data_IF_543225820720
#
_entry.id   IF_543225820720
#
_cell.length_a   1.000
_cell.length_b   1.000
_cell.length_c   1.000
_cell.angle_alpha   90.00
_cell.angle_beta   90.00
_cell.angle_gamma   90.00
#
_symmetry.space_group_name_H-M   'P 1'
#
loop_
_entity.id
_entity.type
_entity.pdbx_description
1 polymer ?
#
# COMPACT_ATOMS: atom_id res chain seq x y z
N UNK A 1 -8.53 1.94 -22.63
CA UNK A 1 -7.58 0.60 -22.28
C UNK A 1 -7.60 0.58 -20.59
N UNK A 2 -6.61 1.82 -19.82
CA UNK A 2 -6.27 2.00 -18.19
C UNK A 2 -7.32 1.89 -17.49
N UNK A 3 -8.52 2.54 -17.98
CA UNK A 3 -9.54 2.63 -16.95
C UNK A 3 -10.07 0.68 -16.52
N UNK A 4 -10.16 0.12 -17.85
CA UNK A 4 -10.55 -1.47 -17.65
C UNK A 4 -9.77 -2.07 -16.55
N UNK A 5 -8.48 -1.76 -16.90
CA UNK A 5 -7.62 -2.83 -15.84
C UNK A 5 -7.21 -2.05 -14.53
N UNK A 6 -7.86 -0.68 -14.28
CA UNK A 6 -7.82 -0.06 -12.79
C UNK A 6 -9.27 -0.60 -12.21
N UNK A 7 -9.98 -0.67 -12.87
CA UNK A 7 -11.82 -1.54 -12.29
C UNK A 7 -11.25 -2.82 -11.98
N UNK A 8 -10.88 -3.52 -13.19
CA UNK A 8 -10.32 -5.34 -12.79
C UNK A 8 -9.24 -4.98 -11.75
N UNK A 9 -7.62 -4.38 -11.21
CA UNK A 9 -7.78 -4.18 -10.41
C UNK A 9 -8.21 -4.09 -9.06
N UNK A 10 -9.02 -3.07 -8.83
CA UNK A 10 -9.81 -2.66 -7.53
C UNK A 10 -10.76 -4.03 -7.50
N UNK A 11 -11.35 -4.93 -8.39
CA UNK A 11 -11.80 -6.45 -7.67
C UNK A 11 -11.27 -7.21 -7.65
N UNK A 12 -10.03 -7.66 -8.45
CA UNK A 12 -8.77 -8.03 -7.72
C UNK A 12 -8.57 -8.12 -6.46
N UNK A 13 -8.12 -6.83 -5.62
CA UNK A 13 -8.27 -6.72 -4.94
C UNK A 13 -8.89 -6.49 -3.66
N UNK A 14 -10.14 -6.51 -3.93
CA UNK A 14 -11.18 -6.38 -2.97
C UNK A 14 -10.92 -8.03 -2.94
N UNK A 15 -11.58 -8.74 -4.16
CA UNK A 15 -11.50 -9.99 -3.78
C UNK A 15 -9.74 -10.60 -2.75
N UNK A 16 -8.77 -10.44 -3.26
CA UNK A 16 -7.98 -11.18 -2.57
C UNK A 16 -7.70 -10.65 -0.45
N UNK A 17 -8.45 -9.75 -0.51
CA UNK A 17 -8.64 -9.39 0.77
C UNK A 17 -9.61 -9.92 1.62
N UNK A 18 -10.73 -9.77 0.81
CA UNK A 18 -12.01 -10.39 1.31
C UNK A 18 -12.42 -11.81 1.63
N UNK A 19 -11.98 -12.14 -0.01
CA UNK A 19 -11.92 -14.03 -0.02
C UNK A 19 -10.83 -15.06 0.74
N UNK A 20 -9.80 -14.26 0.20
CA UNK A 20 -8.89 -14.73 0.51
C UNK A 20 -7.99 -14.58 1.83
N UNK A 21 -8.34 -13.75 2.43
CA UNK A 21 -8.12 -13.43 3.74
C UNK A 21 -6.62 -12.73 3.73
N UNK A 22 -6.33 -12.26 2.53
CA UNK A 22 -4.81 -11.91 2.49
C UNK A 22 -4.60 -10.50 3.46
N UNK A 23 -3.45 -10.24 3.99
CA UNK A 23 -3.28 -8.76 4.67
C UNK A 23 -3.48 -7.77 3.71
N UNK A 24 -3.96 -7.20 3.95
CA UNK A 24 -3.99 -5.59 2.96
C UNK A 24 -2.71 -5.23 1.92
N UNK A 25 -1.47 -5.17 2.73
CA UNK A 25 -0.31 -4.62 2.40
C UNK A 25 -0.08 -5.57 1.63
N UNK A 26 -0.29 -7.00 1.90
CA UNK A 26 0.17 -8.05 0.89
C UNK A 26 -0.33 -7.95 -0.64
N UNK A 27 -1.77 -8.44 -0.45
CA UNK A 27 -2.14 -7.83 -1.42
C UNK A 27 -2.45 -6.62 -2.31
N UNK A 28 -1.96 -5.45 -1.58
CA UNK A 28 -1.53 -4.21 -2.69
C UNK A 28 -0.08 -4.67 -3.31
N UNK A 29 0.70 -5.28 -2.50
CA UNK A 29 2.30 -5.39 -3.61
C UNK A 29 1.82 -6.39 -4.60
N UNK A 30 1.01 -7.50 -4.68
CA UNK A 30 0.87 -8.38 -5.82
C UNK A 30 -0.55 -7.53 -7.13
N UNK A 31 -1.24 -6.95 -6.37
CA UNK A 31 -1.72 -6.51 -7.28
C UNK A 31 -1.59 -5.05 -7.79
N UNK A 32 -0.29 -3.96 -7.21
CA UNK A 32 0.35 -3.22 -8.01
C UNK A 32 1.58 -3.90 -9.14
N UNK A 33 1.77 -5.03 -8.46
CA UNK A 33 2.88 -5.60 -9.58
C UNK A 33 1.66 -6.13 -10.89
N UNK A 34 1.46 -6.74 -10.69
CA UNK A 34 0.02 -7.37 -11.82
C UNK A 34 -0.19 -6.32 -12.69
N UNK A 35 -0.80 -4.17 -12.38
CA UNK A 35 -1.17 -3.85 -12.74
C UNK A 35 -0.42 -2.94 -13.39
N UNK A 36 1.41 -3.11 -12.48
CA UNK A 36 2.48 -2.35 -13.33
C UNK A 36 2.61 -3.18 -14.94
N UNK A 37 2.81 -4.64 -14.24
CA UNK A 37 3.39 -5.77 -15.31
C UNK A 37 1.97 -4.95 -16.98
N UNK A 38 0.53 -5.14 -16.32
CA UNK A 38 -0.29 -5.03 -17.44
C UNK A 38 -0.34 -3.37 -18.65
N UNK A 39 0.31 -2.65 -17.36
CA UNK A 39 0.02 -1.35 -17.82
C UNK A 39 2.03 -1.02 -19.12
N UNK A 40 2.58 -2.09 -18.96
CA UNK A 40 3.93 -1.85 -19.61
C UNK A 40 5.23 -1.23 -18.99
N UNK A 41 4.91 -1.10 -17.43
CA UNK A 41 6.22 -0.48 -16.77
C UNK A 41 7.48 -1.73 -16.80
N UNK A 42 8.06 -0.94 -16.88
CA UNK A 42 9.56 -2.01 -16.63
C UNK A 42 9.63 -2.14 -15.00
N UNK A 43 9.76 -3.31 -14.76
CA UNK A 43 10.29 -4.17 -13.64
C UNK A 43 11.56 -3.35 -12.83
N UNK A 44 12.23 -2.84 -13.05
CA UNK A 44 13.63 -2.27 -12.80
C UNK A 44 14.17 -1.18 -13.61
N UNK A 45 14.18 0.06 -13.23
CA UNK A 45 14.41 1.62 -13.60
C UNK A 45 15.05 0.98 -14.34
N UNK A 46 15.08 1.12 -16.35
CA UNK A 46 16.09 1.14 -16.82
C UNK A 46 16.60 2.76 -17.46
N UNK A 47 16.35 3.63 -16.52
CA UNK A 47 16.71 5.07 -16.78
C UNK A 47 16.45 5.94 -15.84
N UNK A 48 16.83 6.84 -15.07
CA UNK A 48 17.25 7.89 -14.02
C UNK A 48 15.40 8.75 -13.91
N UNK A 49 14.68 8.70 -15.37
CA UNK A 49 13.56 9.56 -15.64
C UNK A 49 12.46 8.75 -15.40
N UNK A 50 12.64 7.04 -15.68
CA UNK A 50 11.34 6.02 -15.95
C UNK A 50 10.93 5.55 -14.20
N UNK A 51 10.11 5.80 -13.58
CA UNK A 51 9.99 4.44 -12.15
C UNK A 51 10.29 3.44 -12.88
N UNK A 52 10.20 2.52 -12.17
CA UNK A 52 9.97 0.95 -12.55
C UNK A 52 8.88 0.77 -11.47
N UNK A 53 8.22 -0.41 -11.42
CA UNK A 53 7.21 -0.68 -10.85
C UNK A 53 7.46 -0.53 -9.39
N UNK A 54 8.81 -1.36 -9.03
CA UNK A 54 9.16 -1.65 -7.50
C UNK A 54 9.68 -0.17 -6.96
N UNK A 55 10.12 1.15 -7.42
CA UNK A 55 9.80 2.58 -7.18
C UNK A 55 8.84 3.24 -7.24
N UNK A 56 7.61 2.59 -8.00
CA UNK A 56 6.59 3.32 -7.59
C UNK A 56 5.84 2.71 -6.59
N UNK A 57 5.94 1.17 -6.08
CA UNK A 57 5.19 0.87 -5.13
C UNK A 57 5.78 0.79 -4.20
N UNK A 58 7.13 1.31 -3.89
CA UNK A 58 8.18 2.07 -2.84
C UNK A 58 7.67 2.98 -2.37
N UNK A 59 7.70 4.09 -3.50
CA UNK A 59 6.75 5.96 -3.42
C UNK A 59 5.58 5.56 -2.66
N UNK A 60 4.75 4.76 -3.07
CA UNK A 60 3.34 4.02 -3.06
C UNK A 60 2.87 3.86 -1.53
N UNK A 61 3.82 2.91 -0.81
CA UNK A 61 4.52 2.16 0.29
C UNK A 61 4.48 3.32 1.51
N UNK A 62 5.75 4.23 1.32
CA UNK A 62 6.22 4.69 1.86
C UNK A 62 5.91 6.05 2.42
N UNK A 63 4.95 6.42 0.96
CA UNK A 63 4.29 7.84 1.39
C UNK A 63 3.13 7.72 2.31
N UNK A 64 2.33 6.52 2.52
CA UNK A 64 1.28 5.81 3.51
C UNK A 64 1.88 5.68 4.58
N UNK A 65 2.73 4.78 4.95
CA UNK A 65 3.49 4.09 6.16
C UNK A 65 3.96 5.16 6.85
N UNK A 66 4.84 5.89 5.80
CA UNK A 66 4.86 7.36 6.81
C UNK A 66 4.02 8.42 7.43
N UNK A 67 3.09 8.45 6.39
CA UNK A 67 1.78 9.20 7.55
C UNK A 67 1.32 8.00 8.23
N UNK A 68 1.02 7.30 8.57
CA UNK A 68 0.69 5.87 9.18
C UNK A 68 1.26 5.75 10.79
N UNK A 69 3.02 5.55 10.17
CA UNK A 69 3.81 5.84 11.49
C UNK A 69 3.39 6.91 12.40
N UNK A 70 3.83 8.07 11.91
CA UNK A 70 3.30 9.20 12.72
C UNK A 70 2.35 9.19 13.65
N UNK A 71 0.71 9.31 12.93
CA UNK A 71 -0.85 8.88 13.92
C UNK A 71 -0.29 7.94 14.29
N UNK A 72 -0.06 6.42 14.45
CA UNK A 72 -0.11 5.85 15.32
C UNK A 72 0.94 5.63 16.45
N UNK A 73 2.16 6.33 16.08
CA UNK A 73 3.03 6.46 16.91
C UNK A 73 2.61 7.85 18.03
N UNK A 74 1.89 9.23 17.59
CA UNK A 74 0.96 9.86 18.55
C UNK A 74 0.34 9.28 18.85
N UNK A 75 -0.82 8.20 18.29
CA UNK A 75 -2.00 7.69 19.15
C UNK A 75 -1.25 6.57 20.16
N UNK A 76 -0.73 6.00 19.56
CA UNK A 76 -0.39 5.06 21.00
C UNK A 76 0.01 5.51 22.40
N UNK A 77 0.78 6.96 22.09
CA UNK A 77 1.12 7.82 23.08
C UNK A 77 0.20 8.13 24.41
N UNK A 78 -0.64 8.88 23.02
CA UNK A 78 -2.21 9.30 23.58
C UNK A 78 -2.63 8.24 24.55
N UNK A 79 -2.89 7.07 23.79
CA UNK A 79 -3.11 5.64 24.10
C UNK A 79 -3.00 5.28 25.48
N UNK A 80 -2.07 5.46 25.94
CA UNK A 80 -0.71 5.15 27.18
C UNK A 80 -0.95 6.05 27.88
N UNK A 81 -0.89 7.02 28.10
CA UNK A 81 -1.06 8.60 28.72
C UNK A 81 -3.01 8.52 29.10
N UNK A 82 -4.10 8.18 28.48
CA UNK A 82 -5.57 8.01 28.94
C UNK A 82 -5.28 6.88 30.04
N UNK A 83 -4.87 5.64 29.36
CA UNK A 83 -4.64 4.28 30.30
C UNK A 83 -4.27 4.94 31.60
N UNK A 84 -2.89 5.18 31.55
CA UNK A 84 -2.45 5.17 32.83
C UNK A 84 -3.20 6.07 33.63
N UNK A 85 -3.52 7.39 33.63
CA UNK A 85 -4.30 8.72 34.01
C UNK A 85 -5.71 7.93 34.53
N UNK A 86 -6.16 6.93 33.85
CA UNK A 86 -7.78 5.62 34.22
C UNK A 86 -6.60 5.07 35.86
N UNK A 87 -5.81 4.73 35.92
CA UNK A 87 -5.13 3.84 36.84
C UNK A 87 -4.52 4.85 37.68
N UNK A 88 -4.61 6.09 38.00
CA UNK A 88 -4.64 7.18 39.22
C UNK A 88 -5.45 7.58 39.36
#
# INVERSE_FOLDING_TARGET
MGIAIVIAAIIVLLLLITAVKMHPFVALIFVSVGVGLAMGMPLVAPSPETPGIIDSIKAGLGNTLGFLAIVLALGTMLGKMMAEIRRR
#
